data_IF_707589701120
#
_entry.id   IF_707589701120
#
_cell.length_a   1.000
_cell.length_b   1.000
_cell.length_c   1.000
_cell.angle_alpha   90.00
_cell.angle_beta   90.00
_cell.angle_gamma   90.00
#
_symmetry.space_group_name_H-M   'P 1'
#
loop_
_entity.id
_entity.type
_entity.pdbx_description
1 polymer ?
#
# COMPACT_ATOMS: atom_id res chain seq x y z
N UNK A 1 4.84 -70.55 -41.41
CA UNK A 1 4.33 -69.10 -41.29
C UNK A 1 4.94 -68.91 -40.21
N UNK A 2 5.96 -68.49 -39.46
CA UNK A 2 6.67 -68.36 -38.23
C UNK A 2 6.54 -66.41 -37.93
N UNK A 3 5.66 -66.11 -37.02
CA UNK A 3 5.27 -64.79 -36.53
C UNK A 3 6.65 -64.12 -35.73
N UNK A 4 7.61 -63.16 -35.97
CA UNK A 4 8.56 -62.26 -35.73
C UNK A 4 7.53 -61.78 -34.79
N UNK A 5 7.37 -61.60 -33.40
CA UNK A 5 7.52 -60.35 -32.54
C UNK A 5 8.80 -59.85 -32.19
N UNK A 6 9.12 -58.52 -32.61
CA UNK A 6 9.92 -58.01 -32.26
C UNK A 6 9.50 -57.49 -30.81
N UNK A 7 10.04 -57.96 -29.66
CA UNK A 7 10.34 -57.66 -28.31
C UNK A 7 11.02 -56.00 -28.23
N UNK A 8 10.35 -54.71 -28.69
CA UNK A 8 11.04 -53.84 -27.63
C UNK A 8 12.03 -53.75 -26.51
N UNK A 9 13.20 -53.15 -26.41
CA UNK A 9 13.99 -52.95 -25.01
C UNK A 9 13.57 -52.38 -24.19
N UNK A 10 13.00 -52.54 -22.43
CA UNK A 10 12.53 -52.17 -21.71
C UNK A 10 13.63 -51.11 -20.88
N UNK A 11 14.77 -51.05 -21.69
CA UNK A 11 15.84 -50.18 -21.29
C UNK A 11 15.81 -48.43 -21.69
N UNK A 12 15.07 -48.30 -22.72
CA UNK A 12 14.87 -46.78 -22.99
C UNK A 12 13.48 -46.28 -22.53
N UNK A 13 12.88 -46.89 -21.64
CA UNK A 13 11.35 -46.19 -21.01
C UNK A 13 11.99 -45.99 -19.68
N UNK A 14 12.83 -45.81 -19.11
CA UNK A 14 13.22 -45.67 -17.53
C UNK A 14 13.83 -43.93 -17.73
N UNK A 15 14.62 -43.74 -18.88
CA UNK A 15 15.31 -42.18 -18.88
C UNK A 15 14.25 -41.31 -19.43
N UNK A 16 13.09 -41.60 -19.92
CA UNK A 16 12.07 -40.47 -20.64
C UNK A 16 11.05 -40.56 -19.53
N UNK A 17 10.35 -41.39 -18.77
CA UNK A 17 10.01 -41.51 -17.54
C UNK A 17 10.58 -40.89 -16.26
N UNK A 18 11.80 -40.78 -16.40
CA UNK A 18 12.62 -39.78 -15.48
C UNK A 18 12.59 -38.35 -15.75
N UNK A 19 12.87 -37.82 -17.01
CA UNK A 19 12.42 -36.61 -17.60
C UNK A 19 11.39 -35.99 -17.27
N UNK A 20 10.44 -36.98 -17.22
CA UNK A 20 9.02 -36.15 -17.26
C UNK A 20 9.20 -35.54 -15.74
N UNK A 21 9.51 -36.60 -14.72
CA UNK A 21 9.52 -36.50 -13.59
C UNK A 21 10.11 -35.13 -13.36
N UNK A 22 10.81 -34.96 -13.84
CA UNK A 22 12.25 -33.89 -13.19
C UNK A 22 11.48 -32.58 -14.25
N UNK A 23 10.63 -32.16 -15.47
CA UNK A 23 10.00 -31.23 -15.71
C UNK A 23 8.85 -30.72 -15.05
N UNK A 24 8.02 -31.51 -14.05
CA UNK A 24 6.92 -31.46 -13.44
C UNK A 24 7.20 -30.19 -12.02
N UNK A 25 8.55 -30.00 -11.89
CA UNK A 25 8.86 -29.22 -10.79
C UNK A 25 8.13 -27.25 -11.04
N UNK A 26 8.98 -27.44 -12.24
CA UNK A 26 8.27 -25.95 -12.34
C UNK A 26 7.06 -25.79 -12.90
N UNK A 27 5.90 -26.39 -12.39
CA UNK A 27 4.33 -26.55 -13.29
C UNK A 27 3.90 -26.29 -11.89
N UNK A 28 4.46 -26.18 -10.70
CA UNK A 28 3.86 -25.65 -9.38
C UNK A 28 4.28 -24.50 -8.97
N UNK A 29 3.92 -23.26 -9.68
CA UNK A 29 4.59 -22.20 -9.06
C UNK A 29 3.95 -21.67 -7.85
N UNK A 30 3.16 -21.87 -7.03
CA UNK A 30 2.74 -21.43 -6.14
C UNK A 30 3.97 -22.08 -4.92
N UNK A 31 4.96 -20.95 -4.20
CA UNK A 31 5.57 -20.65 -3.02
C UNK A 31 5.14 -19.52 -2.29
N UNK A 32 4.47 -20.04 -1.01
CA UNK A 32 3.87 -18.79 -0.39
C UNK A 32 5.46 -17.79 -0.19
N UNK A 33 6.57 -18.31 -0.40
CA UNK A 33 7.76 -17.25 0.07
C UNK A 33 8.46 -16.49 -1.81
N UNK A 34 7.32 -16.85 -2.80
CA UNK A 34 8.06 -16.05 -3.62
C UNK A 34 7.26 -14.24 -3.86
N UNK A 35 8.39 -13.89 -4.06
CA UNK A 35 8.39 -12.17 -3.38
C UNK A 35 8.68 -12.07 -4.92
N UNK A 36 8.43 -12.33 -5.99
CA UNK A 36 8.61 -12.13 -7.48
C UNK A 36 7.64 -11.71 -8.07
N UNK A 37 7.75 -10.43 -8.88
CA UNK A 37 6.62 -10.03 -9.80
C UNK A 37 7.15 -9.90 -11.55
N UNK A 38 5.89 -9.96 -12.13
CA UNK A 38 6.19 -9.49 -13.55
C UNK A 38 6.59 -8.33 -13.65
N UNK A 39 7.21 -7.86 -14.96
CA UNK A 39 7.85 -6.48 -14.79
C UNK A 39 6.26 -5.29 -15.44
N UNK A 40 5.30 -5.75 -15.45
CA UNK A 40 3.95 -5.20 -15.39
C UNK A 40 3.55 -4.45 -13.73
N UNK A 41 4.22 -5.34 -12.75
CA UNK A 41 3.97 -5.00 -11.52
C UNK A 41 4.75 -5.01 -10.42
N UNK A 42 6.03 -4.52 -11.78
CA UNK A 42 6.92 -4.29 -10.22
C UNK A 42 7.29 -2.60 -10.59
N UNK A 43 7.92 -2.33 -9.16
CA UNK A 43 8.15 -0.75 -9.04
C UNK A 43 6.34 0.29 -8.89
N UNK A 44 5.09 0.04 -8.93
CA UNK A 44 4.37 -0.19 -9.03
C UNK A 44 4.14 1.52 -8.29
N UNK A 45 4.28 2.05 -7.16
CA UNK A 45 4.43 3.60 -7.05
C UNK A 45 5.50 4.20 -7.65
N UNK A 46 6.39 4.10 -8.15
CA UNK A 46 7.19 4.70 -8.94
C UNK A 46 6.73 5.06 -10.39
N UNK A 47 5.46 4.00 -11.23
CA UNK A 47 5.03 4.06 -12.66
C UNK A 47 3.96 5.19 -12.28
N UNK A 48 3.01 4.66 -11.24
CA UNK A 48 2.01 5.56 -10.92
C UNK A 48 2.22 7.25 -10.14
N UNK A 49 3.14 7.39 -9.59
CA UNK A 49 4.13 8.55 -9.45
C UNK A 49 3.91 9.50 -11.15
N UNK A 50 4.97 8.74 -11.56
CA UNK A 50 5.44 9.21 -13.14
C UNK A 50 3.49 9.50 -13.77
N UNK A 51 2.35 8.95 -13.90
CA UNK A 51 1.64 8.57 -14.18
C UNK A 51 0.50 9.87 -14.13
N UNK A 52 0.63 10.15 -12.31
CA UNK A 52 0.11 11.28 -11.47
C UNK A 52 0.60 12.51 -12.24
N UNK A 53 1.89 12.47 -12.58
CA UNK A 53 3.24 13.59 -12.91
C UNK A 53 2.63 14.21 -14.32
N UNK A 54 2.13 13.43 -15.16
CA UNK A 54 1.24 13.81 -16.32
C UNK A 54 0.11 15.05 -16.61
N UNK A 55 -0.61 15.17 -15.24
CA UNK A 55 -1.41 16.02 -14.84
C UNK A 55 -1.04 16.60 -13.79
N UNK A 56 -0.36 17.34 -13.42
CA UNK A 56 0.33 18.22 -12.60
C UNK A 56 -1.00 19.02 -11.59
N UNK A 57 -1.03 19.46 -10.73
CA UNK A 57 -1.67 20.16 -10.01
C UNK A 57 -1.11 21.62 -9.97
N UNK A 58 -1.95 22.51 -10.67
CA UNK A 58 -1.55 24.03 -10.21
C UNK A 58 -1.39 24.47 -8.67
N UNK A 59 -0.07 24.96 -8.41
CA UNK A 59 -0.07 25.76 -7.33
C UNK A 59 -1.43 26.89 -7.11
N UNK A 60 -1.89 26.57 -5.68
CA UNK A 60 -2.97 27.20 -4.74
C UNK A 60 -4.12 26.73 -5.61
N UNK A 61 -4.36 25.46 -6.20
CA UNK A 61 -5.81 24.81 -6.65
C UNK A 61 -6.02 23.63 -5.74
N UNK A 62 -6.95 23.24 -5.50
CA UNK A 62 -7.45 22.46 -4.37
C UNK A 62 -7.38 20.71 -4.99
N UNK A 63 -6.78 20.38 -4.07
CA UNK A 63 -6.30 19.09 -4.30
C UNK A 63 -7.37 18.21 -3.62
N UNK A 64 -7.87 17.37 -4.26
CA UNK A 64 -8.69 15.76 -4.21
C UNK A 64 -8.32 14.19 -4.07
N UNK A 65 -8.43 13.85 -3.79
CA UNK A 65 -8.12 12.56 -3.42
C UNK A 65 -8.83 11.28 -2.40
N UNK A 66 -8.77 10.46 -3.41
CA UNK A 66 -9.48 9.24 -2.37
C UNK A 66 -8.47 8.56 -1.43
N UNK A 67 -9.07 8.12 -0.15
CA UNK A 67 -8.63 7.44 1.00
C UNK A 67 -9.25 6.37 1.52
N UNK A 68 -8.68 4.83 1.60
CA UNK A 68 -9.20 3.99 2.14
C UNK A 68 -7.89 3.42 2.09
N UNK A 69 -8.16 1.84 3.20
CA UNK A 69 -7.02 0.90 3.88
C UNK A 69 -7.70 -0.82 4.03
N UNK A 70 -6.60 -1.41 3.66
CA UNK A 70 -7.08 -2.84 4.45
C UNK A 70 -7.99 -3.39 3.41
N UNK A 71 -7.35 -3.48 2.42
CA UNK A 71 -8.06 -4.38 0.89
C UNK A 71 -7.83 -5.59 1.50
N UNK A 72 -7.16 -6.37 1.97
CA UNK A 72 -6.91 -7.91 2.01
C UNK A 72 -7.62 -9.07 1.11
N UNK A 73 -8.25 -9.81 1.27
CA UNK A 73 -8.90 -10.57 0.24
C UNK A 73 -10.29 -10.24 -0.05
N UNK A 74 -10.46 -8.60 0.13
CA UNK A 74 -11.94 -8.40 -0.47
C UNK A 74 -11.85 -7.95 -2.18
N UNK A 75 -11.69 -8.73 -2.83
CA UNK A 75 -11.30 -8.61 -4.64
C UNK A 75 -12.67 -7.95 -4.36
N UNK A 76 -13.91 -8.63 -4.51
CA UNK A 76 -15.15 -8.61 -4.96
C UNK A 76 -15.19 -6.69 -4.50
N UNK A 77 -14.58 -6.20 -3.17
CA UNK A 77 -15.27 -5.05 -2.81
C UNK A 77 -13.77 -4.06 -3.67
N UNK A 78 -12.71 -4.67 -4.05
CA UNK A 78 -12.01 -3.95 -4.75
C UNK A 78 -12.43 -3.56 -6.05
N UNK A 79 -13.33 -4.46 -7.10
CA UNK A 79 -13.75 -4.13 -8.09
C UNK A 79 -14.84 -2.90 -8.02
N UNK A 80 -15.62 -3.14 -6.75
CA UNK A 80 -16.44 -2.27 -6.88
C UNK A 80 -16.17 -0.98 -6.30
N UNK A 81 -15.38 -0.99 -5.27
CA UNK A 81 -15.06 0.43 -5.44
C UNK A 81 -13.77 1.10 -6.55
N UNK A 82 -13.35 0.26 -7.57
CA UNK A 82 -12.63 0.77 -9.08
C UNK A 82 -13.84 1.60 -10.03
N UNK A 83 -15.07 0.61 -9.89
CA UNK A 83 -16.34 1.28 -10.49
C UNK A 83 -16.55 2.79 -9.97
N UNK A 84 -16.88 2.02 -8.35
CA UNK A 84 -17.27 3.80 -7.72
C UNK A 84 -16.22 4.96 -8.11
N UNK A 85 -14.91 4.61 -7.79
CA UNK A 85 -13.87 5.78 -7.92
C UNK A 85 -13.60 6.51 -9.20
N UNK A 86 -14.04 5.29 -10.49
CA UNK A 86 -13.77 5.92 -12.05
C UNK A 86 -15.27 6.61 -11.83
N UNK A 87 -16.34 6.87 -11.55
CA UNK A 87 -17.52 7.96 -11.51
C UNK A 87 -16.92 9.21 -10.65
N UNK A 88 -16.11 9.13 -9.78
CA UNK A 88 -15.86 10.69 -8.94
C UNK A 88 -15.50 11.30 -9.87
N UNK A 89 -15.98 12.85 -10.36
CA UNK A 89 -15.26 13.60 -10.98
C UNK A 89 -14.27 14.29 -10.05
N UNK A 90 -13.05 14.86 -10.75
CA UNK A 90 -12.20 15.81 -10.19
C UNK A 90 -11.21 15.52 -9.31
N UNK A 91 -10.91 13.95 -8.95
CA UNK A 91 -10.39 13.24 -7.84
C UNK A 91 -9.31 13.01 -8.65
N UNK A 92 -7.64 13.40 -8.05
CA UNK A 92 -6.66 13.10 -8.83
C UNK A 92 -6.17 11.84 -8.51
N UNK A 93 -6.00 11.29 -7.33
CA UNK A 93 -5.34 9.68 -7.18
C UNK A 93 -5.79 9.04 -6.01
N UNK A 94 -5.87 7.93 -5.84
CA UNK A 94 -6.59 6.79 -5.00
C UNK A 94 -4.91 7.06 -3.78
N UNK A 95 -5.17 6.65 -2.39
CA UNK A 95 -4.16 6.16 -1.18
C UNK A 95 -4.60 5.07 -0.48
N UNK A 96 -3.80 4.06 -0.46
CA UNK A 96 -4.55 2.49 0.46
C UNK A 96 -3.30 2.56 1.51
N UNK A 97 -4.33 3.11 2.27
CA UNK A 97 -3.41 2.86 4.09
C UNK A 97 -2.96 1.35 4.43
N UNK A 98 -1.96 0.74 3.79
CA UNK A 98 -1.58 -0.60 3.78
C UNK A 98 -2.64 -1.46 3.85
N UNK A 99 -2.20 -2.89 4.47
CA UNK A 99 -3.10 -4.22 4.29
C UNK A 99 -3.41 -4.53 3.25
N UNK A 100 -2.54 -4.64 1.88
CA UNK A 100 -2.81 -4.53 0.64
C UNK A 100 -2.94 -6.01 0.71
N UNK A 101 -2.17 -7.07 1.34
CA UNK A 101 -2.34 -8.47 1.36
C UNK A 101 -3.08 -9.10 2.98
N UNK A 102 -3.79 -10.44 2.84
CA UNK A 102 -3.93 -10.60 4.13
C UNK A 102 -3.04 -11.75 4.78
N UNK A 103 -2.13 -12.21 4.03
CA UNK A 103 -1.16 -13.26 4.45
C UNK A 103 0.28 -12.40 4.26
N UNK A 104 0.63 -11.68 3.25
CA UNK A 104 1.76 -10.89 2.46
C UNK A 104 2.30 -11.62 1.86
N UNK A 105 1.39 -12.63 1.07
CA UNK A 105 1.87 -13.15 -0.28
C UNK A 105 1.83 -12.16 -1.55
N UNK A 106 2.78 -12.10 -2.31
CA UNK A 106 3.04 -11.42 -3.40
C UNK A 106 1.93 -11.37 -4.39
N UNK A 107 1.18 -12.73 -4.64
CA UNK A 107 0.17 -13.36 -5.11
C UNK A 107 -0.97 -12.26 -4.91
N UNK A 108 -1.65 -12.02 -3.49
CA UNK A 108 -2.70 -11.46 -2.98
C UNK A 108 -2.16 -9.95 -3.41
N UNK A 109 -1.20 -9.58 -3.37
CA UNK A 109 -0.82 -7.72 -3.46
C UNK A 109 -0.68 -7.71 -5.10
N UNK A 110 -0.72 -8.69 -5.96
CA UNK A 110 -1.24 -8.70 -7.17
C UNK A 110 -2.62 -9.09 -7.82
N UNK A 111 -3.02 -9.52 -6.98
CA UNK A 111 -4.54 -9.62 -7.32
C UNK A 111 -5.26 -8.37 -6.75
N UNK A 112 -4.78 -7.71 -6.06
CA UNK A 112 -5.40 -6.36 -5.39
C UNK A 112 -5.02 -5.27 -7.03
N UNK A 113 -3.83 -5.17 -7.19
CA UNK A 113 -3.17 -4.42 -8.32
C UNK A 113 -3.96 -4.26 -9.27
N UNK A 114 -4.23 -5.92 -9.96
CA UNK A 114 -5.24 -6.42 -11.00
C UNK A 114 -7.04 -6.01 -11.25
N UNK A 115 -7.28 -5.51 -10.17
CA UNK A 115 -8.24 -4.20 -9.94
C UNK A 115 -8.09 -3.15 -9.94
N UNK A 116 -6.99 -2.34 -8.98
CA UNK A 116 -6.75 -0.95 -8.91
C UNK A 116 -5.85 -0.55 -10.08
N UNK A 117 -5.50 -1.24 -11.27
CA UNK A 117 -5.10 -0.75 -12.36
C UNK A 117 -6.23 -0.48 -13.16
N UNK A 118 -7.11 -0.63 -13.01
CA UNK A 118 -8.50 -0.33 -13.91
C UNK A 118 -8.67 0.69 -13.55
N UNK A 119 -8.45 1.62 -12.40
CA UNK A 119 -8.57 2.95 -12.37
C UNK A 119 -8.32 3.87 -13.14
N UNK A 120 -9.04 4.89 -13.70
CA UNK A 120 -9.06 5.94 -14.38
C UNK A 120 -7.71 6.76 -13.93
N UNK A 121 -7.51 7.26 -12.49
CA UNK A 121 -6.31 7.76 -11.82
C UNK A 121 -5.41 6.90 -10.98
N UNK A 122 -4.22 7.41 -10.76
CA UNK A 122 -3.20 7.17 -10.30
C UNK A 122 -3.53 6.37 -9.02
N UNK A 123 -3.01 5.18 -7.56
CA UNK A 123 -2.72 5.33 -6.68
C UNK A 123 -1.59 4.74 -6.21
N UNK A 124 -1.34 4.91 -4.88
CA UNK A 124 -0.27 5.00 -4.04
C UNK A 124 -1.07 4.17 -2.73
N UNK A 125 0.19 3.16 -2.52
CA UNK A 125 0.29 2.76 -0.80
C UNK A 125 0.98 2.80 -0.16
N UNK A 126 1.18 2.83 1.19
CA UNK A 126 1.62 1.95 2.45
C UNK A 126 1.70 0.68 2.73
N UNK A 127 2.50 0.72 3.43
CA UNK A 127 2.46 -1.48 3.78
C UNK A 127 2.37 -1.28 4.98
N UNK A 128 1.24 -2.36 5.09
CA UNK A 128 0.07 -2.33 6.51
C UNK A 128 1.25 -3.90 7.04
N UNK A 129 0.89 -3.99 8.36
CA UNK A 129 1.61 -5.10 9.16
C UNK A 129 1.00 -6.51 8.55
N UNK A 130 -0.25 -6.91 7.51
CA UNK A 130 -0.87 -8.13 6.95
C UNK A 130 0.25 -8.47 6.00
N UNK A 131 1.16 -7.19 5.21
CA UNK A 131 1.93 -7.09 4.10
C UNK A 131 3.11 -7.66 4.79
N UNK A 132 3.51 -7.38 5.97
CA UNK A 132 4.70 -7.92 6.48
C UNK A 132 5.49 -9.40 7.08
N UNK A 133 3.82 -10.39 7.13
CA UNK A 133 3.89 -11.41 7.08
C UNK A 133 4.89 -12.41 6.39
N UNK A 134 5.73 -13.23 7.41
CA UNK A 134 6.76 -14.07 6.28
C UNK A 134 7.55 -13.19 5.42
N UNK A 135 7.61 -13.62 3.95
CA UNK A 135 8.50 -12.50 3.14
C UNK A 135 7.78 -11.86 2.32
N UNK A 136 6.33 -11.24 2.82
CA UNK A 136 5.66 -10.22 2.66
C UNK A 136 6.06 -8.56 2.30
N UNK A 137 6.68 -8.06 3.37
CA UNK A 137 8.30 -6.74 3.18
C UNK A 137 8.76 -6.91 1.72
N UNK A 138 9.63 -8.28 1.62
CA UNK A 138 10.09 -8.54 -0.06
C UNK A 138 9.58 -8.32 -1.11
N UNK A 139 8.14 -9.00 -1.08
CA UNK A 139 6.89 -9.05 -1.55
C UNK A 139 6.57 -7.59 -2.40
N UNK A 140 6.07 -6.89 -1.42
CA UNK A 140 5.99 -5.50 -0.78
C UNK A 140 7.11 -4.81 -1.71
N UNK A 141 8.07 -4.46 -1.70
CA UNK A 141 8.91 -3.83 -1.87
C UNK A 141 9.50 -3.76 -3.54
N UNK A 142 9.58 -5.17 -3.62
CA UNK A 142 9.49 -5.78 -5.34
C UNK A 142 8.33 -5.42 -6.49
N UNK A 143 6.78 -5.30 -5.74
CA UNK A 143 5.68 -5.06 -6.58
C UNK A 143 5.47 -3.77 -6.12
N UNK A 144 5.53 -3.10 -5.22
CA UNK A 144 5.02 -1.51 -5.08
C UNK A 144 6.17 0.06 -5.20
N UNK A 145 7.45 -1.43 -4.56
CA UNK A 145 9.08 -0.16 -4.10
C UNK A 145 9.15 -0.15 -2.71
N UNK A 146 9.67 1.11 -1.94
CA UNK A 146 10.34 1.38 -1.08
C UNK A 146 9.21 1.21 -0.05
N UNK A 147 9.49 1.02 1.01
CA UNK A 147 8.13 0.66 2.76
C UNK A 147 8.33 2.59 3.36
N UNK A 148 9.15 3.43 2.81
CA UNK A 148 9.41 4.51 3.21
C UNK A 148 9.41 5.62 2.06
N UNK A 149 8.40 6.76 1.72
CA UNK A 149 8.91 7.35 0.81
C UNK A 149 8.31 8.73 0.54
N UNK A 150 8.22 9.77 -0.43
CA UNK A 150 7.75 10.80 0.02
C UNK A 150 7.36 11.31 -1.37
N UNK A 151 6.17 12.48 -1.83
CA UNK A 151 6.24 12.81 -3.47
C UNK A 151 5.52 14.17 -2.92
N UNK A 152 5.75 15.29 -4.19
CA UNK A 152 4.98 16.37 -3.94
C UNK A 152 3.37 16.79 -4.67
N UNK A 153 2.52 16.74 -4.67
CA UNK A 153 1.52 17.39 -6.07
C UNK A 153 0.86 18.36 -5.21
N UNK A 154 0.97 19.48 -6.51
CA UNK A 154 0.26 20.77 -6.05
C UNK A 154 1.72 21.29 -5.14
N UNK A 155 0.53 21.65 -4.00
CA UNK A 155 0.79 22.53 -2.76
C UNK A 155 1.69 21.97 -1.35
N UNK A 156 1.06 20.55 -1.51
CA UNK A 156 1.47 19.61 -1.07
C UNK A 156 2.37 18.34 -0.64
N UNK A 157 3.42 18.14 0.51
CA UNK A 157 4.14 16.86 0.52
C UNK A 157 3.42 15.88 0.61
N UNK A 158 3.11 14.62 0.43
CA UNK A 158 2.73 13.85 1.19
C UNK A 158 3.80 12.83 1.18
N UNK A 159 3.88 12.03 2.80
CA UNK A 159 5.20 11.52 3.59
C UNK A 159 4.80 10.18 3.98
N UNK A 160 5.14 8.69 2.88
CA UNK A 160 4.43 7.81 3.31
C UNK A 160 5.26 7.10 3.99
N UNK A 161 4.87 6.91 5.12
CA UNK A 161 5.60 5.77 6.43
C UNK A 161 5.54 4.80 6.43
N UNK A 162 6.11 3.76 7.15
CA UNK A 162 6.10 2.23 7.67
C UNK A 162 5.85 2.47 9.17
N UNK A 163 4.81 2.34 9.92
CA UNK A 163 4.79 2.24 11.51
C UNK A 163 4.22 0.73 11.76
N UNK A 164 4.49 0.27 11.03
CA UNK A 164 4.58 -1.86 11.66
C UNK A 164 5.17 -1.85 12.81
N UNK A 165 5.37 -1.73 13.49
CA UNK A 165 6.31 -1.60 15.34
C UNK A 165 6.40 -3.08 15.03
N UNK A 166 5.07 -3.75 15.65
CA UNK A 166 4.84 -5.13 15.85
C UNK A 166 5.58 -6.02 15.26
N UNK A 167 5.64 -5.98 13.50
CA UNK A 167 6.30 -6.57 13.18
C UNK A 167 7.62 -6.92 12.68
N UNK A 168 7.97 -5.67 13.85
CA UNK A 168 9.80 -5.68 14.13
C UNK A 168 10.40 -5.59 15.31
N UNK A 169 9.11 -6.76 16.04
CA UNK A 169 9.66 -6.84 17.82
C UNK A 169 9.15 -5.54 18.69
N UNK A 170 8.93 -4.74 17.65
CA UNK A 170 9.26 -2.99 18.74
C UNK A 170 10.65 -2.86 18.82
N UNK A 171 11.70 -2.93 18.18
CA UNK A 171 13.23 -2.67 18.44
C UNK A 171 13.35 -1.10 18.54
N UNK A 172 12.38 -0.43 18.23
CA UNK A 172 12.95 1.11 18.24
C UNK A 172 12.80 2.04 16.78
N UNK A 173 12.95 1.14 15.57
CA UNK A 173 13.76 1.67 15.01
C UNK A 173 12.29 2.01 13.99
N UNK A 174 11.24 1.33 14.08
CA UNK A 174 10.03 1.62 13.34
C UNK A 174 8.83 2.47 13.87
N UNK A 175 8.27 3.73 12.86
CA UNK A 175 8.68 4.30 12.14
C UNK A 175 10.37 4.50 12.40
N UNK A 176 10.91 4.92 10.95
CA UNK A 176 12.34 5.63 10.76
C UNK A 176 12.33 6.69 10.86
N UNK A 177 12.23 7.66 12.43
CA UNK A 177 12.39 8.54 12.96
C UNK A 177 13.47 9.70 12.02
N UNK A 178 14.60 9.26 12.03
CA UNK A 178 15.94 10.17 11.57
C UNK A 178 14.67 10.46 9.77
N UNK A 179 14.36 9.67 8.89
CA UNK A 179 13.99 9.87 8.00
C UNK A 179 12.24 10.47 7.92
N UNK A 180 11.82 10.42 8.46
CA UNK A 180 10.21 11.07 9.16
C UNK A 180 10.89 12.71 9.65
N UNK A 181 11.57 13.07 10.31
CA UNK A 181 12.22 13.99 11.18
C UNK A 181 13.01 14.78 9.43
N UNK A 182 13.47 14.08 8.48
CA UNK A 182 13.91 14.97 7.68
C UNK A 182 13.31 15.41 6.75
N UNK A 183 12.28 14.75 6.54
CA UNK A 183 11.00 14.55 5.39
C UNK A 183 10.25 16.08 6.14
N UNK A 184 10.06 15.68 7.27
CA UNK A 184 9.09 17.08 7.94
C UNK A 184 9.82 19.09 8.14
N UNK A 185 11.23 18.37 7.46
CA UNK A 185 11.94 19.66 7.95
C UNK A 185 12.05 20.45 6.22
N UNK A 186 11.44 20.07 5.61
CA UNK A 186 11.54 20.38 4.01
C UNK A 186 10.07 21.56 4.11
N UNK A 187 10.88 22.61 3.43
CA UNK A 187 10.27 23.62 3.61
C UNK A 187 9.60 24.09 1.91
N UNK A 188 9.74 23.29 1.30
CA UNK A 188 8.91 23.53 -0.76
C UNK A 188 8.01 23.34 -1.13
N UNK A 189 7.24 23.26 0.03
CA UNK A 189 5.39 22.88 -0.07
C UNK A 189 4.93 23.71 1.21
N UNK A 190 3.82 24.07 0.94
CA UNK A 190 2.59 24.86 1.55
C UNK A 190 2.34 24.08 2.78
N UNK A 191 2.30 22.81 2.52
CA UNK A 191 1.50 21.90 3.61
C UNK A 191 2.20 20.09 3.73
N UNK A 192 1.85 19.86 4.52
CA UNK A 192 2.32 18.16 4.58
C UNK A 192 1.46 17.59 4.91
N UNK A 193 1.23 16.21 4.45
CA UNK A 193 0.19 14.99 4.93
C UNK A 193 0.82 14.19 5.07
N UNK A 194 0.39 12.91 6.08
CA UNK A 194 1.54 12.17 6.52
C UNK A 194 0.24 10.75 6.20
N UNK A 195 0.77 9.79 5.45
CA UNK A 195 0.03 8.85 5.34
C UNK A 195 1.01 7.39 6.13
N UNK A 196 0.17 6.63 6.76
CA UNK A 196 1.13 5.66 7.54
C UNK A 196 -0.54 4.47 7.78
N UNK A 197 -0.22 3.48 8.02
CA UNK A 197 -0.70 2.14 8.02
C UNK A 197 -1.54 2.16 9.93
N UNK A 198 -0.41 1.73 10.40
CA UNK A 198 -0.29 1.65 11.86
C UNK A 198 -1.07 3.10 13.08
N UNK A 199 -1.85 3.55 13.38
CA UNK A 199 -1.80 4.82 13.72
C UNK A 199 -1.39 4.82 15.48
N UNK A 200 -0.70 6.03 15.56
CA UNK A 200 0.24 6.33 17.05
C UNK A 200 -0.25 6.06 18.09
N UNK A 201 -1.64 5.96 18.20
CA UNK A 201 -2.06 5.37 19.66
C UNK A 201 -3.15 4.26 19.59
N UNK A 202 -2.39 3.44 18.87
CA UNK A 202 -2.29 2.13 18.71
C UNK A 202 -1.74 1.16 19.69
N UNK A 203 -1.76 0.15 19.77
CA UNK A 203 -1.28 -0.80 20.94
C UNK A 203 0.12 -1.70 19.76
N UNK A 204 -0.46 -1.64 18.61
CA UNK A 204 0.49 -2.33 17.88
C UNK A 204 2.08 -1.11 16.88
N UNK A 205 1.73 0.04 17.62
CA UNK A 205 2.76 0.82 17.23
C UNK A 205 4.14 0.59 18.15
N UNK A 206 5.35 1.17 17.91
CA UNK A 206 6.03 1.02 18.36
C UNK A 206 6.13 1.99 19.93
N UNK A 207 6.14 1.66 20.83
CA UNK A 207 6.27 2.36 22.31
C UNK A 207 7.67 2.87 22.55
N UNK A 208 8.47 2.53 21.62
CA UNK A 208 10.26 2.83 22.08
C UNK A 208 10.06 4.72 21.21
N UNK A 209 9.12 4.23 20.13
CA UNK A 209 9.48 6.19 19.35
C UNK A 209 7.95 6.69 19.16
N UNK A 210 6.78 6.70 19.96
CA UNK A 210 5.57 7.00 19.74
C UNK A 210 5.93 8.75 20.02
N UNK A 211 6.51 8.62 21.05
CA UNK A 211 6.46 10.22 21.67
C UNK A 211 7.01 10.96 21.26
N UNK A 212 8.40 10.52 20.14
CA UNK A 212 9.50 11.12 19.28
C UNK A 212 8.28 11.54 18.17
N UNK A 213 7.58 10.00 17.59
CA UNK A 213 6.55 10.27 16.11
C UNK A 213 5.86 11.64 16.69
N UNK A 214 5.29 11.61 17.37
CA UNK A 214 3.72 12.11 18.11
C UNK A 214 4.53 14.24 18.51
N UNK A 215 5.73 13.96 18.98
CA UNK A 215 6.42 15.19 18.89
C UNK A 215 6.48 16.06 18.08
N UNK A 216 7.21 15.04 17.23
CA UNK A 216 7.45 15.64 15.80
C UNK A 216 6.62 15.91 14.45
N UNK A 217 5.53 15.20 14.70
CA UNK A 217 4.28 16.05 13.95
C UNK A 217 3.34 16.85 14.64
N UNK A 218 3.39 17.09 15.36
CA UNK A 218 3.27 18.49 16.72
C UNK A 218 3.86 19.83 16.43
N UNK A 219 5.02 19.30 16.10
CA UNK A 219 5.87 20.64 16.15
C UNK A 219 5.95 20.93 14.25
N UNK A 220 5.62 20.35 13.45
CA UNK A 220 5.46 20.53 11.97
C UNK A 220 4.66 22.08 11.96
N UNK A 221 4.90 22.62 11.44
CA UNK A 221 4.05 24.15 10.87
C UNK A 221 3.21 23.64 10.03
N UNK A 222 3.70 22.27 8.75
CA UNK A 222 3.30 22.68 7.46
C UNK A 222 1.77 21.11 8.02
N UNK A 223 2.03 20.76 8.93
CA UNK A 223 1.28 19.30 8.86
C UNK A 223 -0.51 19.62 8.69
N UNK A 224 -0.97 19.13 7.80
CA UNK A 224 -2.78 19.37 7.55
C UNK A 224 -3.18 18.22 8.41
N UNK A 225 -2.70 16.91 8.34
CA UNK A 225 -2.92 15.95 9.39
C UNK A 225 -2.36 14.73 8.68
N UNK A 226 -2.75 13.60 9.96
CA UNK A 226 -2.05 12.57 9.43
C UNK A 226 -3.52 11.65 9.28
N UNK A 227 -2.91 10.45 8.30
CA UNK A 227 -4.09 9.53 8.25
C UNK A 227 -3.38 8.12 7.82
N UNK A 228 -4.29 6.94 8.64
CA UNK A 228 -4.25 5.63 8.82
C UNK A 228 -5.08 4.86 8.31
N UNK A 229 -4.36 3.34 8.55
CA UNK A 229 -5.50 2.42 8.12
C UNK A 229 -5.86 1.69 9.22
N UNK A 230 -5.67 -0.05 9.23
CA UNK A 230 -5.27 -0.99 10.76
C UNK A 230 -6.62 -0.69 11.58
N UNK A 231 -7.65 0.25 11.33
CA UNK A 231 -8.82 -0.44 12.68
C UNK A 231 -9.68 -0.72 11.43
N UNK A 232 -9.72 -0.79 10.58
CA UNK A 232 -11.03 -0.73 9.30
C UNK A 232 -12.42 -0.06 9.67
N UNK A 233 -12.05 1.08 11.04
CA UNK A 233 -13.61 2.37 10.91
C UNK A 233 -12.80 3.21 11.01
N UNK A 234 -13.81 4.12 10.82
CA UNK A 234 -13.36 5.60 10.45
C UNK A 234 -13.30 6.35 11.72
N UNK A 235 -12.57 6.57 12.00
CA UNK A 235 -12.51 8.02 13.39
C UNK A 235 -12.09 9.14 12.59
N UNK A 236 -12.00 9.97 13.56
CA UNK A 236 -11.37 11.66 13.26
C UNK A 236 -11.04 12.43 15.00
N UNK A 237 -10.12 12.83 15.03
CA UNK A 237 -9.60 13.71 16.48
C UNK A 237 -8.59 13.65 16.54
N UNK A 238 -8.19 14.34 17.77
CA UNK A 238 -6.81 14.79 18.09
C UNK A 238 -6.61 13.59 19.23
N UNK A 239 -5.94 12.73 19.37
CA UNK A 239 -5.92 11.44 21.15
C UNK A 239 -5.11 12.32 21.89
N UNK A 240 -3.87 13.06 21.25
CA UNK A 240 -2.72 13.33 22.24
C UNK A 240 -3.14 14.81 22.61
N UNK A 241 -4.51 15.44 22.40
CA UNK A 241 -4.32 16.76 22.41
C UNK A 241 -3.50 18.03 22.15
N UNK A 242 -3.08 17.83 21.21
CA UNK A 242 -1.71 18.03 20.43
C UNK A 242 -1.63 19.33 19.26
N UNK A 243 -2.70 19.27 18.86
CA UNK A 243 -3.36 20.07 17.34
C UNK A 243 -3.24 19.06 16.21
N UNK A 244 -2.74 17.79 16.03
CA UNK A 244 -2.44 16.81 14.85
C UNK A 244 -3.58 16.26 14.95
N UNK A 245 -4.46 16.77 13.99
CA UNK A 245 -6.13 15.68 13.46
C UNK A 245 -5.38 14.48 12.76
N UNK A 246 -5.76 13.32 13.48
CA UNK A 246 -5.51 11.84 13.17
C UNK A 246 -6.90 11.48 12.46
N UNK A 247 -7.19 10.95 11.49
CA UNK A 247 -7.99 10.16 10.39
C UNK A 247 -7.52 9.03 10.19
N UNK A 248 -8.06 8.03 10.53
CA UNK A 248 -8.34 6.17 10.12
C UNK A 248 -9.42 6.07 9.80
N UNK A 249 -9.14 5.51 8.31
CA UNK A 249 -10.19 4.64 7.14
C UNK A 249 -10.97 3.71 7.56
N UNK A 250 -11.78 3.49 6.44
CA UNK A 250 -12.25 2.09 6.72
C UNK A 250 -11.73 1.08 5.76
N UNK A 251 -11.73 -0.07 6.18
CA UNK A 251 -11.61 -1.36 5.32
C UNK A 251 -12.48 -1.48 4.51
N UNK A 252 -11.89 -2.71 3.12
CA UNK A 252 -12.39 -2.24 2.02
C UNK A 252 -14.18 -2.86 2.38
N UNK A 253 -14.12 -4.05 3.13
CA UNK A 253 -15.40 -4.33 4.07
C UNK A 253 -16.34 -3.85 4.36
N UNK A 254 -16.26 -2.81 4.75
CA UNK A 254 -17.15 -1.81 5.07
C UNK A 254 -17.77 -0.86 3.97
N UNK A 255 -17.24 -1.34 2.64
CA UNK A 255 -17.76 -0.95 1.03
C UNK A 255 -17.80 0.85 1.35
N UNK A 256 -16.91 1.69 2.10
CA UNK A 256 -17.20 2.83 2.58
C UNK A 256 -15.58 3.28 1.66
N UNK A 257 -15.37 4.79 1.66
CA UNK A 257 -14.05 5.25 1.40
C UNK A 257 -14.33 6.85 1.68
N UNK A 258 -13.59 7.39 1.95
CA UNK A 258 -12.92 8.82 2.21
C UNK A 258 -13.20 9.39 0.70
N UNK A 259 -13.53 11.00 0.64
CA UNK A 259 -12.69 12.04 -0.58
C UNK A 259 -12.44 12.98 -0.05
N UNK A 260 -10.71 13.19 0.41
CA UNK A 260 -10.30 14.36 0.90
C UNK A 260 -10.12 15.66 0.10
N UNK A 261 -10.78 16.24 0.46
CA UNK A 261 -10.45 17.64 -0.29
C UNK A 261 -9.69 18.92 0.45
N UNK A 262 -8.21 18.86 -0.28
CA UNK A 262 -7.52 20.37 0.55
C UNK A 262 -7.23 21.33 -0.40
N UNK A 263 -6.86 22.36 0.76
CA UNK A 263 -6.54 23.99 0.35
C UNK A 263 -6.67 24.84 1.02
N UNK A 264 -5.80 25.62 0.87
CA UNK A 264 -5.23 27.11 1.65
C UNK A 264 -3.81 26.06 2.39
N UNK A 265 -3.38 26.43 3.65
CA UNK A 265 -2.70 26.18 4.38
C UNK A 265 -2.84 24.68 5.07
N UNK A 266 -3.86 24.33 6.00
CA UNK A 266 -4.54 22.84 6.63
C UNK A 266 -6.36 22.87 6.27
N UNK A 267 -6.45 23.49 5.45
CA UNK A 267 -8.09 23.64 5.02
C UNK A 267 -8.04 22.19 4.67
N UNK A 268 -9.52 21.53 5.16
CA UNK A 268 -9.77 20.22 4.50
C UNK A 268 -11.22 19.70 4.53
N UNK A 269 -11.67 19.12 3.38
CA UNK A 269 -12.66 18.58 4.02
C UNK A 269 -12.89 17.20 3.67
N UNK A 270 -13.53 16.09 4.23
CA UNK A 270 -14.14 14.62 4.39
C UNK A 270 -15.25 14.80 3.55
N UNK A 271 -15.47 13.69 2.44
CA UNK A 271 -16.77 13.36 1.89
C UNK A 271 -16.60 11.52 2.51
N UNK A 272 -17.27 11.41 3.17
CA UNK A 272 -17.86 9.38 2.82
C UNK A 272 -18.35 9.21 1.88
N UNK A 273 -18.30 8.53 1.09
CA UNK A 273 -19.38 7.85 -0.22
C UNK A 273 -18.89 6.03 0.37
N UNK A 274 -20.49 5.51 -0.23
CA UNK A 274 -20.42 4.15 -0.39
C UNK A 274 -20.63 3.85 -1.56
N UNK A 275 -19.74 2.65 -1.62
CA UNK A 275 -19.93 1.66 -3.44
C UNK A 275 -20.60 0.34 -3.02
#
# INVERSE_FOLDING_TARGET
>A
MRSFFRTLPSRTLLPAAAALLLGGCEMLEFSPNDHRAPDHQQDLTAKNLARLNQSPLPAGDTLRFVFTGDSQRFYNEAEDLVKSVNQQAGVQFLIIAGDISDFGFGREMRWVDDHLRKLKIPYVTVIGNHDSVGNGRKAYEAIFGPLNYSFIYGDTKFIMTDTNGREYNFDGKIPNMPWVNQELRDTSTRRHVIISHVPPQDEDFDPAVRDAYVTALRNDPRLAFEMNGHRHDFSIGEPFNDGVTYINSYGFEKRQYLIVTVWGDKQFRLKKVQF
#
